data_IF_625071608503
#
_entry.id   IF_625071608503
#
_cell.length_a   1.000
_cell.length_b   1.000
_cell.length_c   1.000
_cell.angle_alpha   90.00
_cell.angle_beta   90.00
_cell.angle_gamma   90.00
#
_symmetry.space_group_name_H-M   'P 1'
#
loop_
_entity.id
_entity.type
_entity.pdbx_description
1 polymer ?
#
# COMPACT_ATOMS: atom_id res chain seq x y z
N UNK A 1 -10.51 -7.97 41.33
CA UNK A 1 -11.49 -9.61 41.85
C UNK A 1 -11.53 -10.89 40.48
N UNK A 2 -12.15 -10.31 39.47
CA UNK A 2 -12.18 -11.83 38.65
C UNK A 2 -10.69 -11.96 37.96
N UNK A 3 -10.06 -11.32 38.03
CA UNK A 3 -8.29 -12.03 37.69
C UNK A 3 -7.41 -12.15 38.42
N UNK A 4 -7.94 -11.85 40.25
CA UNK A 4 -7.44 -12.01 41.48
C UNK A 4 -8.22 -14.01 41.57
N UNK A 5 -9.11 -13.75 41.07
CA UNK A 5 -9.89 -15.58 41.68
C UNK A 5 -9.23 -16.16 40.05
N UNK A 6 -9.04 -15.89 39.18
CA UNK A 6 -8.68 -16.57 37.87
C UNK A 6 -10.36 -16.91 36.84
N UNK A 7 -11.17 -16.40 37.35
CA UNK A 7 -12.64 -16.53 36.54
C UNK A 7 -12.64 -15.41 35.33
N UNK A 8 -12.10 -16.42 34.64
CA UNK A 8 -11.92 -16.40 33.18
C UNK A 8 -13.61 -15.95 32.50
N UNK A 9 -14.51 -17.15 32.53
CA UNK A 9 -15.45 -17.73 32.37
C UNK A 9 -16.64 -15.68 32.62
N UNK A 10 -16.45 -15.43 34.10
CA UNK A 10 -16.99 -14.70 34.51
C UNK A 10 -16.56 -12.88 33.66
N UNK A 11 -15.12 -12.82 33.62
CA UNK A 11 -14.75 -11.80 33.20
C UNK A 11 -14.99 -11.70 31.37
N UNK A 12 -15.72 -12.79 30.69
CA UNK A 12 -16.41 -12.69 29.64
C UNK A 12 -17.61 -12.42 29.66
N UNK A 13 -18.09 -12.55 30.38
CA UNK A 13 -19.66 -12.40 30.68
C UNK A 13 -19.69 -10.84 30.79
N UNK A 14 -18.71 -10.05 31.84
CA UNK A 14 -18.52 -8.97 32.12
C UNK A 14 -18.59 -8.01 31.39
N UNK A 15 -17.51 -8.69 30.13
CA UNK A 15 -16.85 -8.15 28.22
C UNK A 15 -18.24 -7.72 27.44
N UNK A 16 -19.20 -9.10 27.68
CA UNK A 16 -20.41 -8.78 26.74
C UNK A 16 -21.31 -7.97 27.35
N UNK A 17 -21.74 -8.08 29.12
CA UNK A 17 -22.21 -7.68 29.45
C UNK A 17 -22.63 -5.87 29.27
N UNK A 18 -21.07 -5.49 29.45
CA UNK A 18 -20.95 -4.03 29.66
C UNK A 18 -19.66 -3.68 28.37
N UNK A 19 -20.24 -4.36 26.97
CA UNK A 19 -20.00 -4.42 25.82
C UNK A 19 -19.96 -2.75 25.47
N UNK A 20 -21.24 -2.11 25.89
CA UNK A 20 -21.45 -0.93 25.04
C UNK A 20 -21.00 0.32 26.60
N UNK A 21 -20.48 -0.12 27.58
CA UNK A 21 -20.05 0.95 28.46
C UNK A 21 -18.65 0.96 28.25
N UNK A 22 -17.85 0.34 26.97
CA UNK A 22 -16.10 0.32 26.84
C UNK A 22 -15.71 0.12 28.12
N UNK A 23 -16.42 -1.18 28.95
CA UNK A 23 -15.73 -2.09 29.77
C UNK A 23 -14.48 -2.72 29.24
N UNK A 24 -14.37 -3.30 27.93
CA UNK A 24 -13.12 -3.89 27.28
C UNK A 24 -11.96 -2.61 27.37
N UNK A 25 -12.21 -1.49 26.95
CA UNK A 25 -11.15 -0.01 27.39
C UNK A 25 -10.30 -0.53 28.58
N UNK A 26 -11.71 -0.80 29.56
CA UNK A 26 -11.24 -0.30 31.32
C UNK A 26 -9.68 -1.66 31.21
N UNK A 27 -10.28 -2.41 30.89
CA UNK A 27 -9.55 -3.76 30.69
C UNK A 27 -8.13 -4.24 30.34
N UNK A 28 -8.32 -3.10 29.38
CA UNK A 28 -6.96 -3.63 28.43
C UNK A 28 -6.34 -2.16 29.34
N UNK A 29 -6.70 -1.03 29.59
CA UNK A 29 -5.57 -0.40 30.24
C UNK A 29 -5.16 -0.88 31.42
N UNK A 30 -5.74 -1.45 32.23
CA UNK A 30 -5.49 -2.34 33.41
C UNK A 30 -4.46 -3.27 33.11
N UNK A 31 -4.70 -3.94 31.75
CA UNK A 31 -3.76 -4.76 31.72
C UNK A 31 -2.34 -4.20 31.29
N UNK A 32 -2.80 -3.59 30.76
CA UNK A 32 -1.10 -2.57 30.21
C UNK A 32 -0.56 -2.17 31.83
N UNK A 33 -1.45 -1.61 32.81
CA UNK A 33 -0.33 -0.71 34.14
C UNK A 33 -0.55 -1.76 35.15
N UNK A 34 -0.83 -3.14 34.84
CA UNK A 34 -0.19 -4.47 35.43
C UNK A 34 0.91 -5.18 34.60
N UNK A 35 1.58 -4.82 33.44
CA UNK A 35 2.47 -4.96 32.56
C UNK A 35 1.92 -6.82 32.13
N UNK A 36 0.72 -7.41 32.43
CA UNK A 36 0.20 -8.27 31.75
C UNK A 36 -0.44 -8.50 30.52
N UNK A 37 0.58 -8.39 29.50
CA UNK A 37 0.87 -7.89 27.77
C UNK A 37 -0.02 -9.17 27.34
N UNK A 38 0.78 -10.56 27.64
CA UNK A 38 0.75 -11.68 27.35
C UNK A 38 -1.39 -12.18 27.34
N UNK A 39 -1.61 -11.62 28.42
CA UNK A 39 -3.10 -11.71 28.31
C UNK A 39 -3.60 -10.47 27.56
N UNK A 40 -3.58 -9.23 27.69
CA UNK A 40 -3.80 -8.73 26.66
C UNK A 40 -3.81 -9.10 25.14
N UNK A 41 -2.77 -9.87 24.78
CA UNK A 41 -3.09 -10.70 23.12
C UNK A 41 -3.64 -11.67 23.39
N UNK A 42 -3.84 -12.36 23.84
CA UNK A 42 -4.79 -13.53 24.06
C UNK A 42 -6.13 -13.38 24.44
N UNK A 43 -6.77 -11.90 23.73
CA UNK A 43 -8.12 -12.27 24.38
C UNK A 43 -9.04 -13.10 22.78
N UNK A 44 -10.24 -13.31 23.11
CA UNK A 44 -11.32 -14.16 22.62
C UNK A 44 -11.01 -13.03 21.10
N UNK A 45 -11.58 -14.06 19.67
CA UNK A 45 -11.66 -13.23 18.32
C UNK A 45 -12.73 -12.14 18.27
N UNK A 46 -13.95 -12.77 18.75
CA UNK A 46 -14.73 -11.24 18.79
C UNK A 46 -14.59 -10.45 20.13
N UNK A 47 -13.54 -10.29 20.04
CA UNK A 47 -12.70 -8.93 21.14
C UNK A 47 -11.63 -8.14 20.30
N UNK A 48 -11.21 -8.72 19.41
CA UNK A 48 -10.27 -8.22 18.26
C UNK A 48 -10.42 -6.95 17.89
N UNK A 49 -11.87 -6.21 17.14
CA UNK A 49 -12.02 -5.34 17.08
C UNK A 49 -12.16 -4.12 18.23
N UNK A 50 -12.28 -4.42 19.46
CA UNK A 50 -12.23 -3.80 20.58
C UNK A 50 -10.80 -3.52 20.85
N UNK A 51 -10.33 -4.49 20.97
CA UNK A 51 -8.82 -4.45 20.82
C UNK A 51 -8.02 -3.94 20.26
N UNK A 52 -8.30 -3.84 18.79
CA UNK A 52 -7.41 -3.35 17.82
C UNK A 52 -7.48 -1.53 17.74
N UNK A 53 -8.75 -1.33 17.94
CA UNK A 53 -9.20 0.44 18.77
C UNK A 53 -8.84 0.35 19.66
N UNK A 54 -8.49 -0.10 20.58
CA UNK A 54 -7.58 0.63 21.99
C UNK A 54 -5.98 0.57 21.08
N UNK A 55 -5.27 -0.40 20.99
CA UNK A 55 -4.15 -0.75 20.29
C UNK A 55 -3.61 0.45 19.55
N UNK A 56 -4.62 1.17 18.87
CA UNK A 56 -4.49 2.36 17.55
C UNK A 56 -4.59 3.60 18.25
N UNK A 57 -5.44 3.76 19.47
CA UNK A 57 -5.52 4.75 20.39
C UNK A 57 -4.19 5.22 20.94
N UNK A 58 -3.15 4.06 21.24
CA UNK A 58 -1.89 4.03 22.02
C UNK A 58 -0.88 3.99 21.02
N UNK A 59 -0.01 5.42 20.39
CA UNK A 59 0.98 5.68 19.84
C UNK A 59 1.93 4.86 20.27
N UNK A 60 2.50 3.94 21.11
CA UNK A 60 3.35 3.51 21.71
C UNK A 60 3.05 1.77 21.75
N UNK A 61 1.77 1.53 21.50
CA UNK A 61 1.07 0.07 21.59
C UNK A 61 1.26 -0.47 19.72
N UNK A 62 1.09 0.72 18.81
CA UNK A 62 1.01 0.46 17.29
C UNK A 62 1.54 -0.26 16.73
N UNK A 63 2.90 -0.83 17.28
CA UNK A 63 3.85 -1.76 17.37
C UNK A 63 3.06 -3.58 17.44
N UNK A 64 2.10 -3.02 18.33
CA UNK A 64 1.89 -4.38 18.63
C UNK A 64 0.41 -4.43 18.12
N UNK A 65 -0.38 -4.12 17.35
CA UNK A 65 -1.63 -3.82 16.59
C UNK A 65 -0.52 -4.35 15.05
N UNK A 66 -0.02 -3.81 14.88
CA UNK A 66 0.94 -3.90 13.73
C UNK A 66 1.85 -5.76 13.92
N UNK A 67 1.98 -5.75 14.79
CA UNK A 67 2.50 -7.86 15.00
C UNK A 67 0.90 -8.23 14.82
N UNK A 68 -0.23 -7.86 15.31
CA UNK A 68 -0.82 -8.68 15.80
C UNK A 68 -1.52 -8.75 14.28
N UNK A 69 -2.27 -7.91 13.44
CA UNK A 69 -2.17 -7.78 12.09
C UNK A 69 -1.33 -9.57 11.66
N UNK A 70 -0.59 -9.27 11.05
CA UNK A 70 0.64 -10.00 10.65
C UNK A 70 0.52 -11.43 11.38
N UNK A 71 0.44 -11.61 12.68
CA UNK A 71 0.26 -13.09 13.63
C UNK A 71 -0.72 -13.02 12.94
N UNK A 72 -2.03 -12.88 13.25
CA UNK A 72 -3.16 -12.87 13.05
C UNK A 72 -3.63 -13.61 11.91
N UNK A 73 -3.29 -12.78 10.46
CA UNK A 73 -2.82 -13.54 9.03
C UNK A 73 -2.26 -14.97 9.21
N UNK A 74 -1.53 -15.03 9.95
CA UNK A 74 -0.60 -16.05 9.51
C UNK A 74 -0.74 -17.17 10.12
N UNK A 75 -1.16 -17.04 11.37
CA UNK A 75 -2.85 -17.28 12.18
C UNK A 75 -3.88 -18.82 11.79
N UNK A 76 -4.50 -17.44 10.83
CA UNK A 76 -6.19 -18.08 10.43
C UNK A 76 -5.33 -18.19 9.56
N UNK A 77 -4.12 -18.84 8.45
CA UNK A 77 -3.82 -19.24 7.33
C UNK A 77 -3.28 -20.53 7.79
N UNK A 78 -2.79 -20.92 9.19
CA UNK A 78 -2.02 -21.78 9.81
C UNK A 78 -3.78 -22.41 10.29
N UNK A 79 -4.79 -21.56 10.70
CA UNK A 79 -6.11 -22.07 11.31
C UNK A 79 -7.01 -22.64 9.91
N UNK A 80 -7.03 -21.93 9.14
CA UNK A 80 -7.50 -22.59 7.51
C UNK A 80 -6.87 -23.88 7.48
N UNK A 81 -5.55 -23.75 6.97
CA UNK A 81 -4.82 -25.58 6.72
C UNK A 81 -5.19 -26.22 7.59
N UNK A 82 -5.11 -25.85 9.02
CA UNK A 82 -5.31 -27.29 10.33
C UNK A 82 -6.48 -27.63 10.13
N UNK A 83 -7.82 -26.77 9.52
CA UNK A 83 -9.26 -27.35 9.67
C UNK A 83 -9.53 -28.61 8.22
N UNK A 84 -10.57 -28.68 8.68
CA UNK A 84 -11.70 -29.85 8.22
C UNK A 84 -12.51 -29.40 6.76
N UNK A 85 -12.21 -28.18 6.74
CA UNK A 85 -12.67 -27.40 5.44
C UNK A 85 -12.42 -28.23 3.85
N UNK A 86 -13.56 -27.75 3.26
CA UNK A 86 -13.53 -28.32 1.87
C UNK A 86 -12.35 -27.73 1.15
N UNK A 87 -11.49 -28.83 0.39
CA UNK A 87 -10.42 -28.14 -0.67
C UNK A 87 -10.79 -26.39 -1.40
N UNK A 88 -11.68 -26.72 -1.89
CA UNK A 88 -12.62 -25.10 -2.54
C UNK A 88 -12.51 -24.08 -1.52
N UNK A 89 -13.21 -24.24 -0.09
CA UNK A 89 -13.53 -22.91 0.32
C UNK A 89 -12.13 -22.57 1.11
N UNK A 90 -11.07 -23.80 1.63
CA UNK A 90 -9.47 -23.73 2.30
C UNK A 90 -9.33 -22.79 0.96
N UNK A 91 -9.27 -23.04 -0.47
CA UNK A 91 -8.06 -22.44 -1.52
C UNK A 91 -8.88 -21.07 -1.75
N UNK A 92 -10.27 -20.59 -1.74
CA UNK A 92 -11.04 -19.35 -1.59
C UNK A 92 -10.25 -17.92 -0.47
N UNK A 93 -10.50 -19.04 1.05
CA UNK A 93 -10.06 -18.54 2.18
C UNK A 93 -7.79 -18.43 1.35
N UNK A 94 -7.80 -18.58 1.41
CA UNK A 94 -6.18 -18.78 1.23
C UNK A 94 -5.80 -17.60 0.13
N UNK A 95 -6.65 -17.83 -0.92
CA UNK A 95 -6.22 -16.47 -1.82
C UNK A 95 -6.77 -15.23 -1.39
N UNK A 96 -7.94 -15.23 -0.80
CA UNK A 96 -8.30 -14.01 0.39
C UNK A 96 -7.44 -13.53 1.19
N UNK A 97 -6.61 -14.58 1.75
CA UNK A 97 -5.84 -13.96 2.34
C UNK A 97 -4.09 -13.66 2.02
N UNK A 98 -3.83 -14.00 1.10
CA UNK A 98 -2.82 -13.77 -0.03
C UNK A 98 -3.04 -12.68 -0.57
N UNK A 99 -3.98 -12.18 -1.15
CA UNK A 99 -4.39 -10.83 -1.27
C UNK A 99 -4.14 -9.64 -0.36
N UNK A 100 -4.68 -10.23 0.90
CA UNK A 100 -4.17 -9.19 2.13
C UNK A 100 -2.93 -9.16 2.17
N UNK A 101 -1.95 -10.20 2.46
CA UNK A 101 -0.74 -10.25 2.14
C UNK A 101 -0.08 -9.41 1.10
N UNK A 102 -0.46 -9.48 -0.13
CA UNK A 102 -0.17 -8.78 -1.07
C UNK A 102 0.12 -7.09 -0.79
N UNK A 103 -1.39 -6.66 -0.33
CA UNK A 103 -1.40 -5.25 0.39
C UNK A 103 -0.07 -5.05 1.14
N UNK A 104 -0.21 -5.66 2.25
CA UNK A 104 0.82 -4.99 3.07
C UNK A 104 2.49 -5.28 3.32
N UNK A 105 2.40 -6.09 1.88
CA UNK A 105 4.14 -6.41 1.54
C UNK A 105 4.20 -4.83 0.56
N UNK A 106 3.54 -4.22 -0.25
CA UNK A 106 3.64 -3.15 -0.41
C UNK A 106 4.26 -1.60 0.84
N UNK A 107 3.28 -2.09 1.78
CA UNK A 107 3.99 -1.05 3.07
C UNK A 107 5.22 -1.58 3.73
N UNK A 108 5.61 -2.61 3.68
CA UNK A 108 6.24 -3.46 4.17
C UNK A 108 7.85 -2.49 3.42
N UNK A 109 7.40 -2.75 2.23
CA UNK A 109 8.74 -2.63 1.34
C UNK A 109 9.09 -1.15 0.76
N UNK A 110 8.67 -0.26 2.10
CA UNK A 110 8.61 0.88 1.53
C UNK A 110 10.32 1.16 1.86
N UNK A 111 10.84 2.67 0.95
CA UNK A 111 12.57 2.67 0.93
C UNK A 111 12.69 2.98 2.58
N UNK A 112 13.79 2.57 3.42
CA UNK A 112 14.39 3.31 4.64
C UNK A 112 14.38 4.59 4.28
N UNK A 113 15.04 4.92 3.32
CA UNK A 113 15.44 6.14 3.39
C UNK A 113 14.30 7.17 2.82
N UNK A 114 12.84 7.45 2.45
CA UNK A 114 12.12 8.13 2.79
C UNK A 114 11.50 7.79 4.42
N UNK A 115 11.87 6.61 4.77
CA UNK A 115 11.20 6.51 6.36
C UNK A 115 12.39 7.32 7.21
N UNK A 116 13.22 7.45 6.54
CA UNK A 116 14.53 7.51 7.83
C UNK A 116 14.19 9.63 7.89
N UNK A 117 14.35 10.16 6.62
CA UNK A 117 13.73 11.49 6.42
C UNK A 117 12.37 11.71 6.78
N UNK A 118 11.13 11.20 6.72
CA UNK A 118 9.68 11.24 7.41
C UNK A 118 9.41 10.72 9.21
N UNK A 119 10.95 10.92 9.48
CA UNK A 119 10.87 10.52 10.98
C UNK A 119 9.33 9.01 11.52
N UNK A 120 9.31 8.19 10.44
CA UNK A 120 8.62 7.08 10.34
C UNK A 120 9.20 6.08 10.58
N UNK A 121 8.68 4.96 11.66
CA UNK A 121 9.14 4.27 11.81
C UNK A 121 8.33 2.50 10.98
N UNK A 122 8.45 1.49 10.21
CA UNK A 122 7.54 0.71 9.93
C UNK A 122 6.92 0.12 11.52
N UNK A 123 7.81 -0.15 12.03
CA UNK A 123 7.37 -0.77 13.48
C UNK A 123 5.72 0.16 14.13
N UNK A 124 6.21 1.05 14.16
CA UNK A 124 5.17 1.86 15.17
C UNK A 124 4.06 2.62 14.10
N UNK A 125 4.26 2.30 12.69
CA UNK A 125 3.42 3.04 11.92
C UNK A 125 1.96 2.30 11.48
N UNK A 126 0.55 3.22 12.00
CA UNK A 126 -0.15 2.67 11.38
C UNK A 126 -0.60 1.43 10.22
N UNK A 127 -1.03 1.02 9.28
CA UNK A 127 -1.92 0.03 8.28
C UNK A 127 -2.50 1.46 7.71
N UNK A 128 -1.61 1.40 6.45
CA UNK A 128 -1.22 2.82 5.56
C UNK A 128 -2.81 2.40 4.13
N UNK A 129 -3.61 3.28 3.82
CA UNK A 129 -4.39 3.40 2.58
C UNK A 129 -4.03 3.53 1.19
N UNK A 130 -4.64 2.38 0.59
CA UNK A 130 -3.87 2.66 -1.02
C UNK A 130 -3.63 4.58 -1.44
N UNK A 131 -4.00 5.22 -1.08
CA UNK A 131 -3.80 6.66 -1.57
C UNK A 131 -2.82 6.79 -0.90
N UNK A 132 -2.54 6.79 0.16
CA UNK A 132 -1.79 7.08 0.97
C UNK A 132 -0.13 6.72 0.42
N UNK A 133 -0.33 5.53 0.64
CA UNK A 133 0.84 4.62 0.50
C UNK A 133 1.31 5.22 -1.37
N UNK A 134 0.49 5.39 -2.25
CA UNK A 134 0.47 5.61 -3.29
C UNK A 134 1.73 7.05 -3.28
N UNK A 135 0.88 8.06 -2.28
CA UNK A 135 1.70 9.27 -2.03
C UNK A 135 2.50 9.46 -1.87
N UNK A 136 3.05 8.22 -0.68
CA UNK A 136 4.25 8.26 -0.36
C UNK A 136 5.24 7.59 -1.08
N UNK A 137 4.99 6.84 -1.96
CA UNK A 137 5.33 6.14 -3.32
C UNK A 137 6.41 7.29 -4.78
N UNK A 138 5.19 8.31 -4.65
CA UNK A 138 5.44 9.27 -5.80
C UNK A 138 6.11 10.68 -5.04
N UNK A 139 6.07 10.87 -3.81
CA UNK A 139 6.69 12.01 -3.22
C UNK A 139 8.17 12.20 -3.56
N UNK A 140 8.18 13.47 -3.57
CA UNK A 140 9.92 14.29 -3.74
C UNK A 140 10.91 13.62 -3.20
N UNK A 141 10.43 13.54 -1.82
CA UNK A 141 11.54 12.92 -0.52
C UNK A 141 11.83 11.63 -1.02
N UNK A 142 11.36 10.78 -1.89
CA UNK A 142 11.75 9.61 -2.46
C UNK A 142 12.88 9.60 -3.51
N UNK A 143 13.68 10.74 -3.29
CA UNK A 143 14.98 10.62 -4.49
C UNK A 143 15.73 9.65 -4.84
N UNK A 144 15.28 8.44 -4.32
CA UNK A 144 15.75 7.19 -5.43
C UNK A 144 14.99 6.37 -5.99
N UNK A 145 13.89 7.04 -5.83
CA UNK A 145 12.19 6.28 -6.76
C UNK A 145 12.71 5.92 -7.77
N UNK A 146 12.39 4.57 -8.29
CA UNK A 146 12.85 3.82 -9.35
C UNK A 146 11.70 2.76 -10.07
N UNK A 147 11.95 2.50 -10.92
CA UNK A 147 10.45 1.89 -11.74
C UNK A 147 9.39 0.55 -10.95
N UNK A 148 10.18 0.38 -9.90
CA UNK A 148 9.56 -0.54 -8.83
C UNK A 148 8.57 0.19 -7.77
N UNK A 149 8.98 1.37 -7.65
CA UNK A 149 8.24 2.05 -6.79
C UNK A 149 6.85 2.83 -7.77
N UNK A 150 7.62 3.15 -8.65
CA UNK A 150 5.70 3.34 -9.92
C UNK A 150 4.95 2.53 -10.17
N UNK A 151 6.03 1.24 -10.02
CA UNK A 151 5.27 0.58 -10.54
C UNK A 151 4.16 -0.82 -9.73
N UNK A 152 4.55 -0.94 -7.86
CA UNK A 152 4.16 -0.71 -6.93
C UNK A 152 2.80 0.54 -6.58
N UNK A 153 2.76 1.79 -7.04
CA UNK A 153 2.14 3.05 -6.80
C UNK A 153 0.88 3.21 -7.84
N UNK A 154 1.24 2.34 -9.52
CA UNK A 154 0.34 1.89 -9.97
C UNK A 154 -0.39 0.27 -9.73
N UNK A 155 0.47 -0.41 -9.37
CA UNK A 155 -0.63 -1.69 -8.51
C UNK A 155 -1.71 -1.42 -7.37
N UNK A 156 -1.05 -0.81 -6.74
CA UNK A 156 -1.68 -0.34 -5.52
C UNK A 156 -3.32 0.80 -5.79
N UNK A 157 -3.22 1.12 -7.41
CA UNK A 157 -4.50 1.65 -7.63
C UNK A 157 -5.79 0.45 -7.49
N UNK A 158 -5.74 -0.59 -7.78
CA UNK A 158 -6.61 -2.01 -7.68
C UNK A 158 -7.20 -2.48 -5.94
N UNK A 159 -6.45 -1.63 -5.41
CA UNK A 159 -6.49 -1.65 -3.91
C UNK A 159 -7.69 -0.88 -3.37
N UNK A 160 -8.14 0.35 -4.45
CA UNK A 160 -8.58 1.81 -4.08
C UNK A 160 -10.58 1.03 -3.88
N UNK A 161 -10.87 1.22 -3.39
CA UNK A 161 -12.24 1.26 -3.06
C UNK A 161 -13.21 1.87 -3.53
N UNK A 162 -14.23 1.68 -4.46
CA UNK A 162 -14.71 2.06 -4.99
C UNK A 162 -16.08 3.75 -4.55
N UNK A 163 -15.29 3.01 -3.40
CA UNK A 163 -16.92 4.20 -2.39
C UNK A 163 -15.07 5.30 -2.10
N UNK A 164 -14.45 5.61 -2.10
CA UNK A 164 -13.37 6.44 -1.95
C UNK A 164 -13.92 7.66 -2.63
N UNK A 165 -13.84 8.67 -2.55
CA UNK A 165 -14.13 9.81 -3.14
C UNK A 165 -12.97 10.38 -4.08
N UNK A 166 -11.98 9.12 -4.80
CA UNK A 166 -10.12 9.37 -5.01
C UNK A 166 -10.71 9.15 -6.72
N UNK A 167 -10.79 9.99 -7.45
CA UNK A 167 -11.12 9.94 -8.83
C UNK A 167 -9.57 8.51 -9.01
N UNK A 168 -9.64 7.51 -9.72
CA UNK A 168 -8.33 6.30 -10.16
C UNK A 168 -7.76 7.39 -10.89
N UNK A 169 -8.10 7.80 -11.96
CA UNK A 169 -7.89 8.11 -13.49
C UNK A 169 -6.94 9.27 -12.88
N UNK A 170 -7.44 10.37 -11.96
CA UNK A 170 -6.43 11.58 -11.77
C UNK A 170 -5.23 11.18 -11.01
N UNK A 171 -5.24 10.14 -9.90
CA UNK A 171 -4.29 9.45 -9.36
C UNK A 171 -3.05 8.83 -10.55
N UNK A 172 -3.74 8.16 -11.32
CA UNK A 172 -2.72 7.25 -12.26
C UNK A 172 -2.12 8.32 -13.18
N UNK A 173 -2.59 9.38 -13.57
CA UNK A 173 -2.15 10.38 -14.28
C UNK A 173 -1.02 11.01 -13.11
N UNK A 174 -1.28 11.37 -11.95
CA UNK A 174 -0.19 12.07 -10.91
C UNK A 174 0.79 11.03 -11.01
N UNK A 175 0.59 10.06 -10.52
CA UNK A 175 1.94 9.00 -10.68
C UNK A 175 2.72 8.96 -12.25
N UNK A 176 2.41 8.92 -12.95
CA UNK A 176 2.82 9.11 -14.51
C UNK A 176 3.81 10.06 -15.09
N UNK A 177 3.00 11.82 -14.49
CA UNK A 177 3.48 12.79 -14.91
C UNK A 177 4.77 12.91 -13.56
N UNK A 178 4.44 12.35 -12.31
CA UNK A 178 5.64 12.20 -11.23
C UNK A 178 7.19 11.79 -11.84
N UNK A 179 6.72 10.21 -12.53
CA UNK A 179 7.44 9.51 -13.30
C UNK A 179 8.42 10.31 -13.81
N UNK A 180 7.50 10.77 -15.24
CA UNK A 180 8.26 11.56 -16.12
C UNK A 180 9.29 13.02 -15.75
N UNK A 181 8.59 13.31 -14.60
CA UNK A 181 9.77 15.22 -13.94
C UNK A 181 10.61 14.11 -13.37
N UNK A 182 10.89 13.05 -12.88
CA UNK A 182 12.43 12.25 -12.41
C UNK A 182 13.47 12.17 -13.67
N UNK A 183 12.81 11.68 -15.00
CA UNK A 183 13.64 11.40 -16.11
C UNK A 183 14.22 13.19 -16.40
N UNK A 184 15.44 13.20 -16.72
CA UNK A 184 15.84 14.06 -17.28
C UNK A 184 15.97 14.49 -19.09
N UNK A 185 15.00 15.12 -19.24
CA UNK A 185 14.53 15.40 -20.99
C UNK A 185 15.20 16.46 -21.56
N UNK A 186 16.32 16.74 -20.59
CA UNK A 186 17.63 17.98 -21.40
C UNK A 186 18.09 17.28 -22.87
N UNK A 187 17.86 18.07 -23.82
CA UNK A 187 18.59 17.95 -24.49
C UNK A 187 20.16 17.11 -24.72
N UNK A 188 20.08 16.00 -25.08
CA UNK A 188 21.53 15.18 -25.75
C UNK A 188 22.30 15.55 -26.73
N UNK A 189 22.49 16.63 -26.83
CA UNK A 189 23.63 16.82 -28.40
C UNK A 189 23.07 16.57 -29.72
N UNK A 190 21.61 16.54 -29.54
CA UNK A 190 21.48 16.72 -31.46
C UNK A 190 21.76 15.05 -31.77
N UNK A 191 22.19 14.37 -31.46
CA UNK A 191 23.11 12.77 -31.91
C UNK A 191 22.45 11.99 -32.05
N UNK A 192 22.64 11.17 -31.00
CA UNK A 192 21.64 10.57 -29.94
C UNK A 192 20.24 10.17 -30.49
N UNK A 193 19.78 8.76 -30.85
CA UNK A 193 18.65 8.22 -31.19
C UNK A 193 17.27 8.56 -29.86
N UNK A 194 16.41 9.23 -30.15
CA UNK A 194 15.26 10.00 -28.95
C UNK A 194 14.68 8.75 -28.24
N UNK A 195 14.41 7.30 -28.53
CA UNK A 195 14.45 6.34 -28.10
C UNK A 195 15.25 5.46 -27.52
N UNK A 196 16.70 5.30 -28.04
CA UNK A 196 17.86 4.82 -27.27
C UNK A 196 17.99 5.47 -25.99
N UNK A 197 18.59 6.42 -26.14
CA UNK A 197 18.39 7.91 -24.68
C UNK A 197 16.92 7.66 -23.94
N UNK A 198 15.96 7.34 -24.02
CA UNK A 198 14.45 7.32 -23.55
C UNK A 198 14.83 5.69 -22.73
N UNK A 199 15.73 5.04 -23.59
CA UNK A 199 14.79 3.08 -22.98
C UNK A 199 15.45 3.28 -21.04
N UNK A 200 16.78 4.62 -20.81
CA UNK A 200 16.97 3.92 -19.55
C UNK A 200 16.06 5.17 -18.68
N UNK A 201 15.26 5.94 -18.58
CA UNK A 201 14.38 6.76 -18.75
C UNK A 201 13.40 5.65 -17.63
N UNK A 202 13.15 6.06 -16.31
CA UNK A 202 12.27 5.29 -15.61
C UNK A 202 11.13 5.00 -15.66
N UNK A 203 9.78 5.98 -16.64
CA UNK A 203 8.95 6.08 -17.71
C UNK A 203 9.03 4.50 -18.44
N UNK A 204 9.87 5.03 -19.58
CA UNK A 204 10.26 3.47 -20.19
C UNK A 204 10.21 2.65 -19.69
N UNK A 205 10.67 2.15 -18.63
CA UNK A 205 11.04 0.84 -17.90
C UNK A 205 9.74 0.54 -17.41
N UNK A 206 8.91 1.34 -17.06
CA UNK A 206 7.37 1.22 -16.39
C UNK A 206 6.75 0.71 -17.42
N UNK A 207 6.78 1.32 -18.79
CA UNK A 207 6.00 0.76 -19.92
C UNK A 207 7.03 -1.00 -19.80
N UNK A 208 7.51 -0.86 -20.81
CA UNK A 208 8.28 -2.01 -20.65
C UNK A 208 8.32 -3.68 -19.31
N UNK A 209 7.96 -2.93 -18.55
CA UNK A 209 7.25 -3.91 -17.20
C UNK A 209 5.83 -4.70 -17.45
N UNK A 210 4.58 -3.05 -17.35
CA UNK A 210 3.30 -3.16 -17.98
C UNK A 210 2.91 -3.97 -19.31
N UNK A 211 4.74 -3.91 -20.49
CA UNK A 211 3.74 -4.92 -21.42
C UNK A 211 4.69 -6.28 -21.17
N UNK A 212 5.70 -6.84 -20.33
CA UNK A 212 5.79 -7.66 -19.81
C UNK A 212 4.81 -8.84 -18.90
N UNK A 213 3.95 -7.61 -18.27
CA UNK A 213 2.71 -8.46 -17.50
C UNK A 213 1.49 -8.34 -18.23
N UNK A 214 1.82 -8.56 -19.70
CA UNK A 214 0.66 -8.79 -20.51
C UNK A 214 -0.62 -7.11 -20.49
N UNK A 215 -0.27 -6.65 -20.19
CA UNK A 215 -1.35 -5.52 -20.19
C UNK A 215 -1.14 -4.70 -21.81
N UNK A 216 -2.62 -4.91 -21.97
CA UNK A 216 -2.66 -3.34 -23.52
C UNK A 216 -2.39 -1.70 -22.84
N UNK A 217 -1.36 -1.50 -23.55
CA UNK A 217 -0.84 -0.27 -23.04
C UNK A 217 -1.80 0.74 -23.50
N UNK A 218 -2.86 0.33 -24.79
CA UNK A 218 -3.34 0.89 -25.37
C UNK A 218 -5.19 1.73 -24.46
N UNK A 219 -5.42 0.26 -23.79
CA UNK A 219 -6.01 0.59 -23.10
C UNK A 219 -5.90 1.12 -21.38
N UNK A 220 -4.68 0.82 -20.59
CA UNK A 220 -4.28 0.86 -19.90
C UNK A 220 -3.70 2.39 -19.21
N UNK A 221 -2.81 3.17 -20.46
CA UNK A 221 -2.39 4.75 -20.42
C UNK A 221 -3.47 5.67 -20.95
N UNK A 222 -3.40 6.67 -20.29
CA UNK A 222 -4.31 7.65 -20.52
C UNK A 222 -3.75 8.18 -22.24
N UNK A 223 -4.39 9.39 -22.76
CA UNK A 223 -4.13 9.83 -24.07
C UNK A 223 -2.53 10.72 -23.46
N UNK A 224 -1.93 10.87 -24.91
CA UNK A 224 -0.72 11.50 -24.56
C UNK A 224 -1.15 13.53 -24.58
N UNK A 225 -2.41 13.39 -25.25
CA UNK A 225 -2.55 14.88 -24.97
C UNK A 225 -3.19 15.37 -22.90
N UNK A 226 -3.84 14.40 -22.95
CA UNK A 226 -4.60 14.50 -21.25
C UNK A 226 -3.24 14.70 -20.28
N UNK A 227 -1.81 13.59 -20.65
CA UNK A 227 -0.76 13.91 -20.22
C UNK A 227 -0.05 15.14 -20.32
N UNK A 228 0.34 15.41 -21.23
CA UNK A 228 0.60 16.92 -22.04
C UNK A 228 -0.10 17.96 -21.36
N UNK A 229 -1.20 18.16 -21.02
CA UNK A 229 -2.31 19.07 -20.34
C UNK A 229 -2.25 18.95 -18.91
N UNK A 230 -2.05 17.82 -18.40
CA UNK A 230 -1.85 17.87 -16.60
C UNK A 230 -1.15 18.93 -16.38
N UNK A 231 -1.41 19.72 -15.16
CA UNK A 231 -1.20 20.77 -14.93
C UNK A 231 0.63 20.10 -14.01
N UNK A 232 0.29 18.88 -13.71
CA UNK A 232 1.78 18.52 -12.53
C UNK A 232 2.47 18.37 -13.35
N UNK A 233 2.66 18.62 -14.49
CA UNK A 233 3.94 18.48 -15.88
C UNK A 233 4.63 19.90 -15.39
N UNK A 234 4.31 20.80 -14.82
CA UNK A 234 5.17 21.99 -14.47
C UNK A 234 5.79 22.17 -15.94
N UNK A 235 7.58 22.85 -15.71
CA UNK A 235 7.88 23.35 -17.08
C UNK A 235 8.47 22.54 -17.73
N UNK A 236 7.96 21.32 -18.00
CA UNK A 236 8.64 20.08 -19.16
C UNK A 236 7.83 20.08 -20.13
N UNK A 237 6.13 21.05 -19.86
CA UNK A 237 5.40 21.40 -20.95
C UNK A 237 5.41 22.44 -22.30
N UNK A 238 6.36 22.97 -21.71
CA UNK A 238 7.26 24.13 -22.43
C UNK A 238 8.62 23.52 -23.28
N UNK A 239 9.04 22.47 -22.87
CA UNK A 239 10.16 21.86 -23.79
C UNK A 239 9.53 21.00 -24.82
N UNK A 240 9.91 21.58 -26.32
CA UNK A 240 9.53 21.00 -27.40
C UNK A 240 9.88 19.39 -27.59
N UNK A 241 11.58 19.44 -27.25
CA UNK A 241 12.17 18.01 -27.05
C UNK A 241 11.23 16.83 -26.08
N UNK A 242 10.72 17.30 -25.13
CA UNK A 242 10.20 16.12 -24.48
C UNK A 242 8.33 15.84 -25.26
N UNK A 243 8.43 17.15 -25.71
CA UNK A 243 6.56 16.67 -26.29
C UNK A 243 7.21 15.68 -27.64
N UNK A 244 7.77 16.10 -28.29
CA UNK A 244 8.20 14.96 -29.25
C UNK A 244 8.98 13.55 -28.39
N UNK A 245 9.83 13.58 -28.02
CA UNK A 245 10.39 12.03 -27.39
C UNK A 245 9.04 11.74 -26.69
N UNK A 246 8.13 12.14 -25.84
CA UNK A 246 7.12 11.75 -25.15
C UNK A 246 6.23 11.15 -26.12
N UNK A 247 5.75 11.35 -27.10
CA UNK A 247 4.65 11.22 -28.81
C UNK A 247 5.39 10.07 -29.29
N UNK A 248 6.77 10.00 -29.48
CA UNK A 248 7.78 8.77 -29.96
C UNK A 248 7.66 7.48 -29.46
N UNK A 249 7.77 7.83 -27.94
CA UNK A 249 7.38 6.58 -27.09
C UNK A 249 6.42 6.31 -26.74
N UNK A 250 5.42 6.53 -27.20
CA UNK A 250 3.72 5.99 -27.17
C UNK A 250 3.66 5.30 -28.70
N UNK A 251 4.04 6.21 -29.66
CA UNK A 251 3.91 5.63 -30.75
C UNK A 251 4.75 4.19 -31.07
N UNK A 252 5.79 4.27 -30.32
CA UNK A 252 6.85 2.80 -30.65
C UNK A 252 6.28 1.74 -29.34
N UNK A 253 5.83 2.00 -28.59
CA UNK A 253 5.32 1.36 -27.27
C UNK A 253 3.76 1.27 -27.57
N UNK A 254 2.81 1.69 -27.77
CA UNK A 254 1.30 1.58 -28.34
C UNK A 254 1.43 0.84 -29.49
N UNK A 255 1.70 1.39 -30.65
CA UNK A 255 1.66 0.60 -31.75
C UNK A 255 2.58 -0.39 -31.85
N UNK A 256 3.23 -0.39 -31.52
CA UNK A 256 4.30 -1.86 -31.26
C UNK A 256 3.40 -3.21 -30.34
N UNK A 257 2.64 -2.91 -29.86
CA UNK A 257 1.52 -3.89 -29.50
C UNK A 257 0.64 -4.16 -30.15
N UNK A 258 -0.07 -3.38 -31.25
CA UNK A 258 -0.76 -3.81 -32.09
C UNK A 258 -0.24 -4.45 -33.34
#
# INVERSE_FOLDING_TARGET
>A
MCEQTDNQARLQRYMTQFADQNFSDFLFRWYLEKGKRGKLLSQPVFQHGQLANFLQAHEHLSWLHKINKKTLLGLSKLAALASDLSEDTLQEKIEAMAEQERFLLHQETLPEQLLTKRQLSLSAMPVLTAPQLISLYICEENRRANEYDFKKALDLLEYIDEKEDVSIDELKLEILCRALQRDNWSSSDGKDDPIEVSKDSVFVKILQKLIKDGIQLSEYLPEVKDLLQAEQLGNLKSNPYFEFVLKANYEYYVQGQM
#
